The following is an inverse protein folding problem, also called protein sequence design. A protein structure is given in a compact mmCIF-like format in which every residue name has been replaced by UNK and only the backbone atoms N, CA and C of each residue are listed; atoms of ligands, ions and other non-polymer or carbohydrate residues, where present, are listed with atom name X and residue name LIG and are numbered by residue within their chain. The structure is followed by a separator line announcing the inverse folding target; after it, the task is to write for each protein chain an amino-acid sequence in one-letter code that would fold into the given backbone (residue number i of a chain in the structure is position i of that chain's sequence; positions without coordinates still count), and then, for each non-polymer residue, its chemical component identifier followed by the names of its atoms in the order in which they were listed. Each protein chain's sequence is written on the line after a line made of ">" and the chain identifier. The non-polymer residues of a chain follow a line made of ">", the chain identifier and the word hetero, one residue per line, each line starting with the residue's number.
data_IF_257083228552
#
_entry.id   IF_257083228552
#
_cell.length_a   1.000
_cell.length_b   1.000
_cell.length_c   1.000
_cell.angle_alpha   90.00
_cell.angle_beta   90.00
_cell.angle_gamma   90.00
#
_symmetry.space_group_name_H-M   'P 1'
#
loop_
_entity.id
_entity.type
_entity.pdbx_description
1 polymer ?
#
# COMPACT_ATOMS: atom_id res chain seq x y z
N UNK A 1 58.44 44.06 -28.18
CA UNK A 1 57.73 44.82 -26.54
C UNK A 1 55.95 44.90 -26.86
N UNK A 2 55.66 43.77 -27.59
CA UNK A 2 55.17 42.36 -26.52
C UNK A 2 54.61 42.89 -25.14
N UNK A 3 53.64 43.19 -24.67
CA UNK A 3 53.10 43.07 -23.45
C UNK A 3 51.67 42.49 -23.57
N UNK A 4 51.11 41.11 -23.52
CA UNK A 4 50.17 40.42 -23.85
C UNK A 4 48.92 40.93 -23.05
N UNK A 5 47.88 40.87 -24.28
CA UNK A 5 46.50 40.63 -23.35
C UNK A 5 46.23 39.56 -23.24
N UNK A 6 45.81 38.50 -22.14
CA UNK A 6 45.37 37.60 -21.81
C UNK A 6 43.94 36.94 -21.97
N UNK A 7 43.80 36.38 -22.98
CA UNK A 7 42.67 35.85 -23.69
C UNK A 7 42.93 34.35 -23.34
N UNK A 8 41.60 34.16 -22.51
CA UNK A 8 41.47 32.29 -22.16
C UNK A 8 40.46 32.60 -20.77
N UNK A 9 39.62 31.75 -20.32
CA UNK A 9 39.03 30.76 -21.26
C UNK A 9 37.28 30.57 -21.44
N UNK A 10 36.72 30.76 -22.77
CA UNK A 10 35.48 29.89 -22.97
C UNK A 10 34.86 28.81 -22.02
N UNK A 11 34.42 28.60 -21.02
CA UNK A 11 33.80 26.82 -21.21
C UNK A 11 32.70 26.47 -21.56
N UNK A 12 32.80 25.59 -22.25
CA UNK A 12 31.79 25.31 -23.55
C UNK A 12 30.25 24.51 -22.25
N UNK A 13 29.20 25.22 -22.31
CA UNK A 13 28.09 24.62 -22.13
C UNK A 13 27.71 23.30 -22.47
N UNK A 14 27.80 21.99 -21.75
CA UNK A 14 27.39 20.91 -22.14
C UNK A 14 25.98 21.01 -22.25
N UNK A 15 25.51 20.58 -23.58
CA UNK A 15 23.80 20.22 -23.45
C UNK A 15 23.75 18.87 -23.58
N UNK A 16 23.19 19.13 -21.86
CA UNK A 16 22.60 17.54 -21.96
C UNK A 16 21.61 17.21 -22.65
N UNK A 17 21.56 16.15 -23.90
CA UNK A 17 20.08 15.50 -24.24
C UNK A 17 19.61 14.73 -23.41
N UNK A 18 18.25 15.61 -23.04
CA UNK A 18 17.18 14.50 -23.17
C UNK A 18 17.24 13.28 -23.58
N UNK A 19 16.84 12.37 -22.82
CA UNK A 19 16.39 11.12 -23.63
C UNK A 19 15.17 11.04 -23.57
N UNK A 20 14.06 10.05 -24.34
CA UNK A 20 12.62 10.22 -24.03
C UNK A 20 11.95 9.29 -23.08
N UNK A 21 12.79 9.14 -22.03
CA UNK A 21 12.60 8.26 -20.99
C UNK A 21 12.33 9.02 -19.73
N UNK A 22 13.24 10.19 -19.55
CA UNK A 22 12.88 11.13 -18.47
C UNK A 22 11.95 11.57 -18.16
N UNK A 23 11.20 11.77 -19.21
CA UNK A 23 9.75 12.70 -18.39
C UNK A 23 8.58 11.61 -18.68
N UNK A 24 8.37 10.64 -17.61
CA UNK A 24 7.16 10.24 -16.36
C UNK A 24 7.53 9.42 -15.61
N UNK A 25 8.39 10.63 -14.95
CA UNK A 25 8.20 10.11 -13.05
C UNK A 25 7.69 11.42 -12.67
N UNK A 26 6.22 11.25 -12.15
CA UNK A 26 5.68 12.12 -11.19
C UNK A 26 6.48 12.23 -10.11
N UNK A 27 7.13 13.17 -9.38
CA UNK A 27 7.61 13.04 -7.89
C UNK A 27 6.92 11.96 -7.20
N UNK A 28 7.63 11.07 -6.94
CA UNK A 28 6.80 10.06 -6.08
C UNK A 28 7.01 11.28 -4.34
N UNK A 29 5.47 11.90 -4.17
CA UNK A 29 5.66 12.25 -2.53
C UNK A 29 6.28 11.29 -1.89
N UNK A 30 7.73 11.32 -1.52
CA UNK A 30 7.94 10.52 -0.61
C UNK A 30 7.62 11.51 0.25
N UNK A 31 6.19 10.77 1.51
CA UNK A 31 6.02 11.08 2.42
C UNK A 31 6.71 10.76 3.56
N UNK A 32 8.08 11.66 3.68
CA UNK A 32 9.12 12.40 4.86
C UNK A 32 7.77 12.39 5.90
N UNK A 33 8.13 11.48 6.78
CA UNK A 33 7.15 11.51 8.09
C UNK A 33 7.58 12.83 8.79
N UNK A 34 6.70 14.01 8.42
CA UNK A 34 6.78 15.27 8.89
C UNK A 34 7.66 15.54 10.18
N UNK A 35 8.65 16.21 9.94
CA UNK A 35 9.73 16.59 10.38
C UNK A 35 9.16 17.07 11.51
N UNK A 36 9.04 16.54 12.97
CA UNK A 36 8.37 17.21 13.98
C UNK A 36 8.12 18.66 14.88
N UNK A 37 8.28 19.93 13.93
CA UNK A 37 7.62 20.83 13.69
C UNK A 37 7.43 20.85 15.51
N UNK A 38 8.13 21.64 16.61
CA UNK A 38 8.12 21.55 17.22
C UNK A 38 7.21 22.84 17.93
N UNK A 39 5.79 23.11 17.57
CA UNK A 39 4.37 23.75 17.20
C UNK A 39 3.24 22.91 17.08
N UNK A 40 2.33 23.62 16.68
CA UNK A 40 0.93 24.16 16.70
C UNK A 40 0.69 23.37 15.40
N UNK A 41 -0.05 22.72 15.15
CA UNK A 41 -0.16 22.10 13.80
C UNK A 41 -1.79 22.01 13.54
N UNK A 42 -2.45 22.22 12.54
CA UNK A 42 -3.51 22.66 12.36
C UNK A 42 -3.62 21.81 10.86
N UNK A 43 -4.42 20.44 10.32
CA UNK A 43 -4.64 19.92 9.55
C UNK A 43 -6.45 19.75 9.12
N UNK A 44 -6.40 20.13 8.03
CA UNK A 44 -7.75 20.20 6.95
C UNK A 44 -8.24 19.11 6.35
N UNK A 45 -8.70 17.94 6.71
CA UNK A 45 -8.63 16.48 6.12
C UNK A 45 -9.87 16.80 5.60
N UNK A 46 -10.08 16.34 3.41
CA UNK A 46 -11.25 15.60 3.07
C UNK A 46 -11.39 14.36 3.14
N UNK A 47 -12.46 14.03 3.62
CA UNK A 47 -12.92 12.84 3.51
C UNK A 47 -14.03 12.60 2.23
N UNK A 48 -13.86 13.23 1.39
CA UNK A 48 -14.82 13.19 0.19
C UNK A 48 -13.92 12.67 -0.93
N UNK A 49 -13.78 11.72 -2.05
CA UNK A 49 -13.27 11.54 -3.13
C UNK A 49 -14.42 12.65 -4.50
N UNK A 50 -15.45 12.74 -4.21
CA UNK A 50 -16.20 13.73 -4.40
C UNK A 50 -16.00 14.98 -5.26
N UNK A 51 -15.04 15.50 -4.30
CA UNK A 51 -15.22 16.98 -4.59
C UNK A 51 -14.28 16.96 -5.83
N UNK A 52 -12.63 15.97 -5.31
CA UNK A 52 -11.67 15.70 -6.64
C UNK A 52 -12.85 15.16 -8.30
N UNK A 53 -13.21 14.64 -8.05
CA UNK A 53 -13.55 13.73 -9.07
C UNK A 53 -14.86 15.20 -10.03
N UNK A 54 -15.68 15.71 -8.76
CA UNK A 54 -16.41 16.62 -9.51
C UNK A 54 -15.25 17.75 -10.10
N UNK A 55 -14.73 18.31 -9.76
CA UNK A 55 -13.86 19.56 -10.29
C UNK A 55 -12.87 18.51 -11.41
N UNK A 56 -12.34 17.36 -11.63
CA UNK A 56 -11.93 17.04 -13.00
C UNK A 56 -13.08 16.87 -13.97
N UNK A 57 -14.43 16.70 -13.35
CA UNK A 57 -15.43 16.89 -14.82
C UNK A 57 -15.62 18.36 -15.18
N UNK A 58 -15.51 18.93 -14.76
CA UNK A 58 -16.29 20.75 -14.43
C UNK A 58 -14.24 21.02 -14.90
N UNK A 59 -13.67 20.40 -15.17
CA UNK A 59 -12.08 20.96 -15.96
C UNK A 59 -12.01 20.22 -17.34
N UNK A 60 -13.69 19.71 -17.86
CA UNK A 60 -13.51 19.21 -19.27
C UNK A 60 -12.96 17.82 -19.36
N UNK A 61 -12.67 16.99 -18.40
CA UNK A 61 -12.25 15.10 -18.82
C UNK A 61 -12.86 14.90 -19.72
N UNK A 62 -12.38 14.19 -20.73
CA UNK A 62 -13.50 13.43 -21.55
C UNK A 62 -14.22 12.12 -21.44
N UNK A 63 -12.74 11.41 -21.07
CA UNK A 63 -12.81 10.61 -20.15
C UNK A 63 -12.74 9.81 -19.11
N UNK A 64 -12.65 9.49 -17.93
CA UNK A 64 -12.27 8.24 -16.95
C UNK A 64 -12.40 7.19 -17.06
N UNK A 65 -11.07 6.77 -17.10
CA UNK A 65 -10.84 5.19 -17.55
C UNK A 65 -10.41 4.48 -16.33
N UNK A 66 -11.36 3.23 -15.41
CA UNK A 66 -10.59 2.50 -14.01
C UNK A 66 -10.46 1.75 -14.29
N UNK A 67 -9.41 0.79 -14.07
CA UNK A 67 -9.17 -0.09 -14.16
C UNK A 67 -8.26 -0.90 -12.72
N UNK A 68 -8.39 -2.00 -12.46
CA UNK A 68 -8.01 -2.42 -11.00
C UNK A 68 -8.29 -3.92 -11.04
N UNK A 69 -7.33 -5.06 -10.20
CA UNK A 69 -7.77 -6.80 -10.00
C UNK A 69 -8.68 -6.65 -9.23
N UNK A 70 -8.76 -5.77 -7.95
CA UNK A 70 -9.59 -5.89 -6.74
C UNK A 70 -10.98 -4.51 -6.61
N UNK A 71 -10.64 -4.08 -8.10
CA UNK A 71 -12.11 -2.94 -8.06
C UNK A 71 -13.79 -4.14 -7.75
N UNK A 72 -13.90 -3.80 -5.98
CA UNK A 72 -15.01 -4.81 -5.97
C UNK A 72 -15.59 -4.07 -4.84
N UNK A 73 -16.99 -4.08 -4.39
CA UNK A 73 -18.04 -3.76 -4.86
C UNK A 73 -18.31 -2.83 -6.07
N UNK A 74 -18.17 -2.65 -7.35
CA UNK A 74 -18.53 -1.50 -8.03
C UNK A 74 -19.17 -0.57 -7.72
N UNK A 75 -20.19 -1.09 -7.71
CA UNK A 75 -21.75 0.26 -7.52
C UNK A 75 -20.90 1.31 -6.35
N UNK A 76 -20.80 0.70 -5.27
CA UNK A 76 -20.37 1.10 -3.66
C UNK A 76 -18.88 2.21 -4.36
N UNK A 77 -17.87 1.58 -5.44
CA UNK A 77 -16.88 2.55 -5.53
C UNK A 77 -17.18 3.34 -6.43
N UNK A 78 -18.87 3.55 -7.10
CA UNK A 78 -19.03 4.37 -7.89
C UNK A 78 -19.57 5.72 -7.39
N UNK A 79 -20.39 4.82 -6.52
CA UNK A 79 -21.24 5.82 -5.03
C UNK A 79 -20.38 6.72 -4.85
N UNK A 80 -19.27 6.34 -3.93
CA UNK A 80 -17.88 6.99 -3.18
C UNK A 80 -17.55 8.39 -4.09
N UNK A 81 -17.19 7.92 -5.07
CA UNK A 81 -16.44 8.70 -5.98
C UNK A 81 -17.45 10.09 -6.66
N UNK A 82 -18.99 9.99 -6.43
CA UNK A 82 -19.77 10.45 -7.50
C UNK A 82 -19.64 10.42 -9.16
N UNK A 83 -19.15 9.18 -9.10
CA UNK A 83 -19.13 8.58 -10.70
C UNK A 83 -20.08 7.76 -11.09
N UNK A 84 -20.39 8.12 -12.48
CA UNK A 84 -21.61 7.14 -13.29
C UNK A 84 -21.06 6.69 -14.13
N UNK A 85 -20.30 5.03 -14.08
CA UNK A 85 -19.58 5.00 -15.30
C UNK A 85 -20.42 4.09 -15.99
N UNK A 86 -20.58 4.41 -17.34
CA UNK A 86 -21.79 4.24 -18.83
C UNK A 86 -21.14 2.84 -18.65
N UNK A 87 -19.80 2.62 -18.38
CA UNK A 87 -19.07 1.34 -19.46
C UNK A 87 -18.83 0.34 -17.63
N UNK A 88 -19.07 -0.57 -17.18
CA UNK A 88 -18.57 -1.27 -16.52
C UNK A 88 -18.26 -2.90 -17.21
N UNK A 89 -17.33 -3.47 -17.06
CA UNK A 89 -16.21 -4.89 -17.38
C UNK A 89 -16.15 -5.59 -16.62
N UNK A 90 -16.31 -6.46 -15.68
CA UNK A 90 -15.54 -7.63 -14.57
C UNK A 90 -15.46 -9.00 -15.42
N UNK A 91 -14.41 -8.93 -15.73
CA UNK A 91 -14.03 -10.31 -16.36
C UNK A 91 -13.96 -11.30 -15.36
N UNK A 92 -13.96 -12.74 -16.18
CA UNK A 92 -14.60 -13.75 -15.19
C UNK A 92 -12.75 -14.33 -14.55
N UNK A 93 -13.15 -14.70 -13.82
CA UNK A 93 -11.47 -15.29 -12.96
C UNK A 93 -10.57 -15.82 -14.27
N UNK A 94 -10.02 -15.81 -14.40
CA UNK A 94 -8.60 -16.27 -15.43
C UNK A 94 -8.00 -17.63 -14.87
N UNK A 95 -8.28 -17.82 -13.31
CA UNK A 95 -7.73 -19.28 -12.77
C UNK A 95 -8.90 -20.46 -12.84
N UNK A 96 -8.50 -21.49 -12.36
CA UNK A 96 -9.58 -22.22 -11.91
C UNK A 96 -9.08 -22.60 -10.43
N UNK A 97 -10.05 -23.05 -10.05
CA UNK A 97 -10.29 -24.16 -8.90
C UNK A 97 -8.78 -24.49 -7.98
N UNK A 98 -8.53 -25.15 -9.04
CA UNK A 98 -6.79 -25.80 -8.68
C UNK A 98 -5.84 -25.03 -8.53
N UNK A 99 -6.00 -23.64 -8.68
CA UNK A 99 -4.81 -22.69 -8.57
C UNK A 99 -4.80 -21.91 -7.28
N UNK A 100 -5.65 -21.87 -7.29
CA UNK A 100 -5.75 -21.19 -5.75
C UNK A 100 -6.60 -21.87 -4.63
N UNK A 101 -6.72 -21.88 -3.96
CA UNK A 101 -7.56 -22.15 -2.55
C UNK A 101 -7.45 -20.95 -1.66
N UNK A 102 -9.12 -20.94 -1.47
CA UNK A 102 -9.37 -19.32 -0.36
C UNK A 102 -10.07 -20.36 0.82
N UNK A 103 -9.75 -19.80 1.88
CA UNK A 103 -10.48 -20.39 3.13
C UNK A 103 -10.53 -19.27 4.45
N UNK A 104 -11.43 -19.65 5.12
CA UNK A 104 -11.40 -18.76 6.67
C UNK A 104 -11.11 -19.91 7.23
N UNK A 105 -10.15 -19.45 7.96
CA UNK A 105 -9.74 -20.12 9.77
C UNK A 105 -9.90 -19.45 10.35
N UNK A 106 -11.00 -20.53 11.00
CA UNK A 106 -11.82 -19.22 12.68
C UNK A 106 -11.21 -19.60 13.99
N UNK A 107 -10.57 -20.65 13.96
CA UNK A 107 -9.59 -21.35 15.36
C UNK A 107 -8.23 -20.98 14.99
N UNK A 108 -8.10 -21.46 15.89
CA UNK A 108 -6.46 -22.25 15.72
C UNK A 108 -6.25 -23.66 16.60
N UNK A 109 -4.79 -24.19 16.50
CA UNK A 109 -4.60 -25.55 16.84
C UNK A 109 -5.42 -25.90 18.42
N UNK A 110 -5.37 -24.99 19.34
CA UNK A 110 -5.78 -25.05 20.78
C UNK A 110 -7.03 -24.43 21.02
N UNK A 111 -7.82 -24.54 19.66
CA UNK A 111 -9.77 -24.47 19.63
C UNK A 111 -9.34 -22.43 19.77
N UNK A 112 -8.67 -21.80 20.04
CA UNK A 112 -9.21 -20.54 20.53
C UNK A 112 -9.32 -19.60 19.07
N UNK A 113 -10.47 -18.73 19.43
CA UNK A 113 -10.84 -17.78 18.27
C UNK A 113 -9.93 -17.24 17.32
N UNK A 114 -9.69 -17.18 16.45
CA UNK A 114 -8.64 -16.37 15.88
C UNK A 114 -9.63 -15.15 15.47
N UNK A 115 -9.70 -13.99 16.85
CA UNK A 115 -10.04 -12.67 16.60
C UNK A 115 -9.16 -11.59 17.21
N UNK A 116 -8.47 -11.06 16.36
CA UNK A 116 -7.67 -9.70 15.72
C UNK A 116 -8.54 -8.26 16.64
N UNK A 117 -9.90 -8.63 17.07
CA UNK A 117 -10.63 -7.34 17.47
C UNK A 117 -9.95 -6.24 18.20
N UNK A 118 -9.68 -5.25 18.31
CA UNK A 118 -9.87 -4.17 19.29
C UNK A 118 -9.97 -4.91 20.90
N UNK A 119 -10.86 -5.32 21.69
CA UNK A 119 -11.17 -6.19 22.69
C UNK A 119 -10.22 -7.27 22.86
N UNK A 120 -10.01 -8.29 21.87
CA UNK A 120 -9.17 -9.78 22.46
C UNK A 120 -7.46 -9.90 21.29
N UNK A 121 -7.01 -8.57 20.56
CA UNK A 121 -5.75 -8.72 20.72
C UNK A 121 -4.65 -8.26 21.58
N UNK A 122 -5.44 -8.26 22.80
CA UNK A 122 -3.64 -8.23 23.64
C UNK A 122 -4.09 -10.03 25.03
N UNK A 123 -5.13 -10.85 23.66
CA UNK A 123 -5.04 -11.64 24.74
C UNK A 123 -3.59 -12.80 24.44
N UNK A 124 -2.91 -13.35 25.39
CA UNK A 124 -2.07 -14.03 25.20
C UNK A 124 -2.64 -15.49 24.40
N UNK A 125 -3.88 -16.44 24.99
CA UNK A 125 -4.04 -17.45 24.19
C UNK A 125 -4.19 -16.91 22.77
N UNK A 126 -4.73 -15.84 22.21
CA UNK A 126 -4.88 -15.73 20.81
C UNK A 126 -3.79 -15.61 20.12
N UNK A 127 -2.74 -14.78 20.49
CA UNK A 127 -1.34 -14.36 20.49
C UNK A 127 -0.99 -15.84 19.76
N UNK A 128 -0.73 -16.48 21.37
CA UNK A 128 0.00 -17.57 21.00
C UNK A 128 -0.39 -19.00 20.38
N UNK A 129 -1.96 -19.11 19.90
CA UNK A 129 -2.46 -19.99 18.91
C UNK A 129 -2.54 -19.75 17.46
N UNK A 130 -2.13 -17.90 16.78
CA UNK A 130 -2.21 -17.37 16.01
C UNK A 130 -0.91 -17.75 15.31
N UNK A 131 0.24 -17.44 16.50
CA UNK A 131 1.51 -17.87 15.89
C UNK A 131 1.52 -19.59 15.97
N UNK A 132 1.32 -20.30 16.45
CA UNK A 132 1.04 -22.13 16.51
C UNK A 132 0.43 -22.23 14.89
N UNK A 133 -0.61 -21.34 14.61
CA UNK A 133 -1.57 -21.97 13.24
C UNK A 133 -0.04 -21.61 11.98
N UNK A 134 0.25 -20.52 12.12
CA UNK A 134 0.84 -20.00 11.24
C UNK A 134 2.48 -20.69 11.08
N UNK A 135 3.17 -21.69 12.51
CA UNK A 135 4.33 -22.34 11.95
C UNK A 135 3.85 -23.45 11.56
N UNK A 136 2.34 -24.27 11.72
CA UNK A 136 1.70 -25.46 11.09
C UNK A 136 1.41 -25.34 9.67
N UNK A 137 1.27 -23.51 8.84
CA UNK A 137 0.90 -23.27 7.51
C UNK A 137 2.06 -23.51 7.20
N UNK A 138 3.13 -22.87 7.56
CA UNK A 138 4.41 -22.44 6.90
C UNK A 138 5.04 -24.17 7.24
N UNK A 139 4.70 -25.08 7.72
CA UNK A 139 5.40 -26.35 7.78
C UNK A 139 5.22 -27.10 6.43
N UNK A 140 3.72 -26.44 6.38
CA UNK A 140 2.93 -27.52 5.07
C UNK A 140 3.19 -26.75 3.51
N UNK A 141 4.14 -25.62 3.57
CA UNK A 141 4.16 -24.43 2.45
C UNK A 141 5.21 -24.26 1.72
N UNK A 142 5.94 -25.20 0.75
CA UNK A 142 7.36 -25.44 0.82
C UNK A 142 7.71 -24.37 0.20
N UNK A 143 7.65 -23.09 -0.61
CA UNK A 143 8.27 -21.47 -0.87
C UNK A 143 7.80 -20.57 -0.08
N UNK A 144 7.59 -20.65 0.94
CA UNK A 144 7.49 -19.68 2.06
C UNK A 144 5.96 -19.16 2.22
N UNK A 145 5.31 -18.69 3.32
CA UNK A 145 4.85 -17.47 3.54
C UNK A 145 4.73 -16.34 3.71
N UNK A 146 3.58 -15.60 2.68
CA UNK A 146 3.43 -13.76 3.26
C UNK A 146 2.62 -13.54 4.24
N UNK A 147 2.53 -12.96 5.41
CA UNK A 147 1.66 -12.75 6.81
C UNK A 147 1.11 -11.23 6.89
N UNK A 148 0.36 -10.55 6.76
CA UNK A 148 -0.01 -9.59 6.68
C UNK A 148 -0.52 -9.21 7.91
N UNK A 149 -0.30 -7.98 8.50
CA UNK A 149 -1.04 -7.64 10.04
C UNK A 149 -1.66 -6.21 9.93
N UNK A 150 -2.41 -6.17 10.89
CA UNK A 150 -3.26 -4.94 10.74
C UNK A 150 -2.54 -3.56 11.12
N UNK A 151 -1.14 -3.70 11.51
CA UNK A 151 -0.24 -2.43 11.81
C UNK A 151 1.15 -3.35 11.86
N UNK A 152 1.57 -2.24 12.27
CA UNK A 152 3.08 -2.67 11.92
C UNK A 152 2.86 -2.69 13.56
N UNK A 153 2.73 -1.91 14.50
CA UNK A 153 2.58 -1.93 16.06
C UNK A 153 1.85 -3.55 17.01
N UNK A 154 0.88 -4.06 15.69
CA UNK A 154 0.42 -5.04 16.08
C UNK A 154 1.48 -6.40 16.08
N UNK A 155 2.06 -6.47 14.74
CA UNK A 155 2.90 -7.16 14.13
C UNK A 155 4.20 -6.85 15.25
N UNK A 156 4.82 -6.12 15.59
CA UNK A 156 5.98 -5.86 16.71
C UNK A 156 5.68 -7.16 17.74
N UNK A 157 4.63 -6.46 18.58
CA UNK A 157 3.60 -6.86 19.60
C UNK A 157 3.68 -8.45 19.43
N UNK A 158 3.11 -9.24 18.66
CA UNK A 158 2.55 -10.29 18.28
C UNK A 158 3.89 -11.18 18.49
N UNK A 159 5.22 -10.66 17.44
CA UNK A 159 6.93 -10.85 17.48
C UNK A 159 7.30 -10.57 18.90
N UNK A 160 7.07 -10.40 19.55
CA UNK A 160 7.72 -10.13 20.60
C UNK A 160 7.28 -10.95 21.77
N UNK A 161 5.78 -11.46 21.66
CA UNK A 161 5.58 -12.48 22.11
C UNK A 161 5.75 -13.82 22.23
N UNK A 162 5.68 -14.11 20.65
CA UNK A 162 6.32 -15.43 20.36
C UNK A 162 7.69 -16.03 20.55
N UNK A 163 8.47 -14.40 20.72
CA UNK A 163 9.81 -14.92 20.70
C UNK A 163 9.88 -15.02 22.42
N UNK A 164 9.43 -14.52 23.11
CA UNK A 164 9.06 -14.69 25.22
C UNK A 164 8.76 -16.33 25.40
N UNK A 165 7.94 -16.73 24.26
CA UNK A 165 7.24 -18.44 24.20
C UNK A 165 8.14 -19.02 24.05
N UNK A 166 9.86 -19.01 22.66
CA UNK A 166 10.30 -19.62 22.43
C UNK A 166 11.32 -19.73 24.23
N UNK A 167 11.06 -21.09 24.32
CA UNK A 167 12.00 -21.44 25.28
C UNK A 167 11.79 -22.98 25.11
N UNK A 168 12.93 -23.99 24.91
CA UNK A 168 13.10 -24.91 24.97
C UNK A 168 12.32 -25.96 23.76
#
# INVERSE_FOLDING_TARGET
>A
MDMGHQTKRTSAAKKKQTSWGDAVVAPTAQQTAPTQLKGWGLSYWCFSPRYAMNDLKRNGVRNVIITSGTLSPMREFASEMALSFGVQLTNSHVITSKQVWVGVMEKGPNRQALNSSFRNRTNEAYITDLGMAIVRISASVPDGVLVFFPSYATMTAFIEQWKKVSVD
#
